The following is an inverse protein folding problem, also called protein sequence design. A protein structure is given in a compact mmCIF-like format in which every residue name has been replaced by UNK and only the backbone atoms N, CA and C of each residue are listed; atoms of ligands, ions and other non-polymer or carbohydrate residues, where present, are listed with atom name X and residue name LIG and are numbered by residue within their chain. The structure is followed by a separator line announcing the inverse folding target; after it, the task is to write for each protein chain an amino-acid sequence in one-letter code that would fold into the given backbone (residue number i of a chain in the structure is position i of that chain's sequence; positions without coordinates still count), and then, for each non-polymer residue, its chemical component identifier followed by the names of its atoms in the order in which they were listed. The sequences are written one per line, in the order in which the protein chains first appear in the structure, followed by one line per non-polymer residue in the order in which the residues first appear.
data_IF_000687417113
#
_entry.id   IF_000687417113
#
_cell.length_a   1.000
_cell.length_b   1.000
_cell.length_c   1.000
_cell.angle_alpha   90.00
_cell.angle_beta   90.00
_cell.angle_gamma   90.00
#
_symmetry.space_group_name_H-M   'P 1'
#
loop_
_entity.id
_entity.type
_entity.pdbx_description
1 polymer ?
#
# COMPACT_ATOMS: atom_id res chain seq x y z
N UNK A 1 46.64 11.53 -4.77
CA UNK A 1 46.32 10.66 -4.21
C UNK A 1 44.86 11.36 -3.22
N UNK A 2 45.15 12.56 -2.73
CA UNK A 2 44.05 13.56 -2.05
C UNK A 2 42.87 13.59 -2.83
N UNK A 3 43.35 14.53 -3.85
CA UNK A 3 42.44 14.97 -4.64
C UNK A 3 41.60 13.61 -5.46
N UNK A 4 41.80 12.82 -5.57
CA UNK A 4 41.22 11.61 -5.99
C UNK A 4 40.09 10.75 -5.27
N UNK A 5 40.73 10.77 -3.66
CA UNK A 5 39.68 10.39 -2.82
C UNK A 5 38.39 11.47 -2.61
N UNK A 6 39.42 12.59 -2.35
CA UNK A 6 37.67 13.84 -2.19
C UNK A 6 36.85 13.82 -3.48
N UNK A 7 36.89 13.40 -4.60
CA UNK A 7 36.14 13.45 -6.01
C UNK A 7 35.77 11.73 -5.72
N UNK A 8 36.21 10.53 -5.36
CA UNK A 8 35.44 9.74 -4.48
C UNK A 8 34.67 9.72 -3.90
N UNK A 9 34.66 10.10 -2.54
CA UNK A 9 33.70 10.43 -1.64
C UNK A 9 32.45 11.47 -1.75
N UNK A 10 32.81 12.14 -3.14
CA UNK A 10 31.59 13.00 -3.54
C UNK A 10 31.03 12.58 -4.29
N UNK A 11 31.28 11.49 -5.34
CA UNK A 11 30.83 10.69 -6.37
C UNK A 11 30.06 9.49 -5.29
N UNK A 12 30.47 9.28 -4.19
CA UNK A 12 29.67 7.97 -3.40
C UNK A 12 28.49 8.79 -2.17
N UNK A 13 28.71 10.08 -2.08
CA UNK A 13 27.72 11.19 -1.58
C UNK A 13 26.15 11.32 -2.25
N UNK A 14 26.90 11.21 -4.10
CA UNK A 14 26.16 11.83 -4.65
C UNK A 14 25.21 10.47 -5.66
N UNK A 15 26.17 9.32 -5.05
CA UNK A 15 25.41 7.99 -5.96
C UNK A 15 23.89 7.75 -5.71
N UNK A 16 23.71 7.28 -4.29
CA UNK A 16 22.48 7.49 -3.72
C UNK A 16 21.16 8.14 -4.63
N UNK A 17 21.24 9.33 -4.82
CA UNK A 17 20.70 10.38 -5.04
C UNK A 17 20.38 9.81 -7.16
N UNK A 18 21.39 9.85 -7.26
CA UNK A 18 21.27 9.49 -8.86
C UNK A 18 20.93 7.86 -8.94
N UNK A 19 21.22 7.03 -8.68
CA UNK A 19 20.19 5.80 -8.22
C UNK A 19 18.96 5.98 -8.02
N UNK A 20 18.30 6.50 -7.14
CA UNK A 20 17.00 6.90 -7.15
C UNK A 20 16.71 7.54 -7.98
N UNK A 21 17.28 8.42 -8.37
CA UNK A 21 16.56 9.11 -9.74
C UNK A 21 16.10 8.34 -11.01
N UNK A 22 17.28 7.26 -11.91
CA UNK A 22 17.32 6.26 -12.15
C UNK A 22 16.20 5.48 -12.08
N UNK A 23 16.32 4.54 -11.10
CA UNK A 23 14.73 3.72 -10.74
C UNK A 23 13.76 4.65 -10.54
N UNK A 24 13.35 5.85 -10.38
CA UNK A 24 12.27 6.64 -9.99
C UNK A 24 11.81 6.91 -11.91
N UNK A 25 12.71 7.15 -13.11
CA UNK A 25 12.44 7.18 -13.94
C UNK A 25 11.87 5.91 -14.71
N UNK A 26 12.90 5.16 -14.63
CA UNK A 26 12.52 3.63 -14.90
C UNK A 26 11.04 2.90 -14.83
N UNK A 27 10.72 3.23 -13.08
CA UNK A 27 9.75 2.97 -12.82
C UNK A 27 8.39 3.53 -13.64
N UNK A 28 8.79 5.03 -13.67
CA UNK A 28 7.65 5.71 -14.68
C UNK A 28 7.27 5.63 -15.60
N UNK A 29 8.49 5.36 -16.52
CA UNK A 29 8.32 4.44 -18.00
C UNK A 29 7.50 3.20 -17.83
N UNK A 30 7.82 2.13 -16.98
CA UNK A 30 7.20 1.06 -16.74
C UNK A 30 5.57 1.26 -16.76
N UNK A 31 5.22 2.30 -15.63
CA UNK A 31 4.03 2.47 -15.32
C UNK A 31 3.07 3.38 -16.47
N UNK A 32 3.68 4.13 -17.25
CA UNK A 32 2.94 4.66 -18.42
C UNK A 32 3.37 3.53 -19.40
N UNK A 33 3.62 2.61 -19.81
CA UNK A 33 3.96 1.47 -20.61
C UNK A 33 2.80 0.36 -20.13
N UNK A 34 2.56 0.04 -18.63
CA UNK A 34 1.72 -0.60 -18.39
C UNK A 34 -0.10 -0.32 -18.22
N UNK A 35 0.09 1.18 -18.18
CA UNK A 35 -1.24 2.29 -18.38
C UNK A 35 -1.64 2.18 -20.09
N UNK A 36 -0.76 2.22 -20.63
CA UNK A 36 -1.01 2.74 -21.96
C UNK A 36 -1.49 1.11 -22.83
N UNK A 37 -0.58 -0.11 -22.09
CA UNK A 37 -1.13 -1.07 -22.92
C UNK A 37 -3.02 -1.60 -21.97
N UNK A 38 -3.39 -1.16 -20.89
CA UNK A 38 -4.21 -0.98 -19.94
C UNK A 38 -5.21 -0.39 -20.94
N UNK A 39 -5.11 0.53 -21.15
CA UNK A 39 -6.13 1.78 -21.96
C UNK A 39 -6.46 1.39 -23.30
N UNK A 40 -5.42 0.52 -24.37
CA UNK A 40 -5.71 0.21 -25.17
C UNK A 40 -6.37 -1.00 -25.00
N UNK A 41 -6.38 -2.22 -24.37
CA UNK A 41 -7.08 -3.29 -24.07
C UNK A 41 -8.53 -3.03 -23.86
N UNK A 42 -9.04 -2.02 -22.43
CA UNK A 42 -10.07 -1.64 -22.81
C UNK A 42 -10.80 -0.80 -23.40
N UNK A 43 -10.23 0.19 -24.17
CA UNK A 43 -10.64 0.66 -25.49
C UNK A 43 -11.39 -1.04 -26.64
N UNK A 44 -10.28 -1.87 -26.66
CA UNK A 44 -10.65 -2.57 -27.20
C UNK A 44 -11.82 -3.75 -26.67
N UNK A 45 -11.94 -3.95 -25.54
CA UNK A 45 -13.16 -4.57 -25.21
C UNK A 45 -14.63 -3.76 -25.40
N UNK A 46 -14.44 -2.54 -24.70
CA UNK A 46 -15.86 -1.79 -25.31
C UNK A 46 -16.35 -1.45 -26.56
N UNK A 47 -15.27 -1.40 -27.86
CA UNK A 47 -15.68 -1.22 -29.06
C UNK A 47 -15.72 -2.93 -30.18
N UNK A 48 -15.32 -3.76 -29.18
CA UNK A 48 -15.57 -5.46 -29.56
C UNK A 48 -17.04 -5.74 -29.09
N UNK A 49 -18.07 -5.63 -28.29
CA UNK A 49 -18.59 -6.03 -27.53
C UNK A 49 -18.95 -6.99 -26.65
N UNK A 50 -17.48 -7.21 -26.02
CA UNK A 50 -16.99 -8.70 -25.97
C UNK A 50 -17.45 -9.40 -24.24
N UNK A 51 -17.74 -10.87 -24.18
CA UNK A 51 -18.07 -10.94 -22.82
C UNK A 51 -17.58 -10.80 -21.36
N UNK A 52 -18.57 -10.74 -20.57
CA UNK A 52 -18.52 -10.68 -19.05
C UNK A 52 -17.08 -10.87 -18.45
N UNK A 53 -16.35 -12.38 -18.79
CA UNK A 53 -15.15 -12.42 -18.50
C UNK A 53 -13.92 -12.11 -19.08
N UNK A 54 -14.29 -11.02 -19.94
CA UNK A 54 -13.05 -10.22 -20.40
C UNK A 54 -12.94 -8.72 -19.97
N UNK A 55 -14.60 -8.55 -19.54
CA UNK A 55 -14.36 -7.44 -19.26
C UNK A 55 -13.78 -7.81 -17.44
N UNK A 56 -14.29 -8.51 -16.84
CA UNK A 56 -13.41 -8.85 -15.18
C UNK A 56 -11.99 -9.19 -15.41
N UNK A 57 -11.54 -9.17 -16.57
CA UNK A 57 -10.13 -9.87 -16.43
C UNK A 57 -9.46 -8.57 -17.15
N UNK A 58 -9.93 -7.69 -17.49
CA UNK A 58 -9.45 -5.91 -17.95
C UNK A 58 -9.35 -5.48 -16.96
N UNK A 59 -10.56 -5.05 -15.92
CA UNK A 59 -10.75 -4.44 -14.73
C UNK A 59 -9.64 -5.40 -13.36
N UNK A 60 -9.00 -6.17 -13.28
CA UNK A 60 -8.29 -6.92 -12.56
C UNK A 60 -6.83 -6.05 -13.02
N UNK A 61 -6.69 -6.58 -14.54
CA UNK A 61 -5.41 -5.62 -15.06
C UNK A 61 -4.99 -4.20 -14.67
N UNK A 62 -6.28 -3.00 -14.61
CA UNK A 62 -6.58 -1.54 -14.17
C UNK A 62 -6.39 -1.55 -12.67
N UNK A 63 -6.65 -2.57 -12.36
CA UNK A 63 -6.81 -2.77 -10.55
C UNK A 63 -5.00 -2.82 -10.03
N UNK A 64 -4.71 -3.57 -10.82
CA UNK A 64 -3.32 -3.74 -10.54
C UNK A 64 -2.19 -2.59 -11.20
N UNK A 65 -2.93 -2.50 -12.43
CA UNK A 65 -1.65 -0.95 -12.99
C UNK A 65 -1.88 0.52 -11.89
N UNK A 66 -3.28 0.89 -11.51
CA UNK A 66 -3.20 1.64 -10.50
C UNK A 66 -2.82 1.43 -9.57
N UNK A 67 -2.28 0.44 -8.71
CA UNK A 67 -1.97 0.36 -7.55
C UNK A 67 -0.23 0.35 -7.51
N UNK A 68 0.50 0.42 -8.49
CA UNK A 68 1.71 0.53 -9.04
C UNK A 68 1.51 1.94 -8.90
N UNK A 69 0.92 2.80 -9.62
CA UNK A 69 0.71 4.16 -9.80
C UNK A 69 0.60 4.90 -8.44
N UNK A 70 -0.32 3.75 -7.83
CA UNK A 70 -0.65 4.71 -5.89
C UNK A 70 0.89 4.50 -5.13
N UNK A 71 1.66 3.26 -5.92
CA UNK A 71 3.19 3.06 -4.86
C UNK A 71 4.18 4.09 -5.23
N UNK A 72 4.31 4.58 -6.40
CA UNK A 72 5.15 5.60 -7.35
C UNK A 72 4.92 6.80 -6.49
N UNK A 73 3.42 7.30 -6.25
CA UNK A 73 3.44 8.56 -5.96
C UNK A 73 3.89 8.68 -4.39
N UNK A 74 3.80 7.58 -3.28
CA UNK A 74 4.47 7.70 -2.07
C UNK A 74 6.06 8.22 -1.80
N UNK A 75 7.18 8.10 -3.05
CA UNK A 75 8.35 8.57 -2.66
C UNK A 75 8.25 10.26 -2.50
N UNK A 76 7.25 11.18 -2.36
CA UNK A 76 7.41 12.37 -1.86
C UNK A 76 7.66 12.48 -0.63
N UNK A 77 9.17 12.80 -0.44
CA UNK A 77 9.77 12.23 0.62
C UNK A 77 9.14 13.62 1.90
N UNK A 78 8.28 13.91 2.07
CA UNK A 78 7.82 15.30 3.12
C UNK A 78 6.73 15.37 4.13
N UNK A 79 5.95 13.81 3.79
CA UNK A 79 4.98 14.24 4.61
C UNK A 79 4.84 12.99 5.89
N UNK A 80 4.02 13.08 6.61
CA UNK A 80 4.43 12.17 7.62
C UNK A 80 3.30 10.89 7.29
N UNK A 81 4.04 9.47 7.10
CA UNK A 81 2.71 8.59 6.29
C UNK A 81 1.93 8.46 6.85
N UNK A 82 1.63 8.37 7.88
CA UNK A 82 0.14 8.20 8.45
C UNK A 82 -0.90 9.16 8.49
N UNK A 83 -0.84 10.51 8.33
CA UNK A 83 -1.89 11.46 7.86
C UNK A 83 -1.62 11.84 6.29
N UNK A 84 -0.55 11.33 5.87
CA UNK A 84 -0.42 10.87 4.09
C UNK A 84 -1.66 10.01 3.98
N UNK A 85 -1.54 8.39 4.46
CA UNK A 85 -2.90 7.90 4.62
C UNK A 85 -4.19 8.48 5.03
N UNK A 86 -4.04 9.06 6.03
CA UNK A 86 -5.36 9.45 6.52
C UNK A 86 -6.14 10.16 5.44
N UNK A 87 -5.25 11.52 4.73
CA UNK A 87 -5.83 12.04 3.86
C UNK A 87 -6.60 11.66 2.86
N UNK A 88 -5.30 10.54 2.30
CA UNK A 88 -5.98 9.47 1.18
C UNK A 88 -7.61 9.14 1.46
N UNK A 89 -7.51 8.30 2.45
CA UNK A 89 -8.72 7.53 3.04
C UNK A 89 -9.75 8.18 3.03
N UNK A 90 -9.44 9.64 3.25
CA UNK A 90 -10.76 10.50 3.08
C UNK A 90 -10.79 11.13 2.12
N UNK A 91 -10.02 11.22 0.93
CA UNK A 91 -10.69 11.68 -0.23
C UNK A 91 -11.30 10.22 -1.53
N UNK A 92 -11.05 9.12 -0.36
CA UNK A 92 -12.28 8.17 -0.99
C UNK A 92 -13.27 7.87 -0.20
N UNK A 93 -13.88 9.14 0.47
CA UNK A 93 -14.90 8.99 1.36
C UNK A 93 -14.45 8.63 2.55
N UNK A 94 -13.92 7.43 3.08
CA UNK A 94 -13.42 7.23 4.55
C UNK A 94 -12.67 7.81 5.84
N UNK A 95 -13.35 8.02 6.85
CA UNK A 95 -12.78 8.35 7.77
C UNK A 95 -11.79 7.47 8.77
N UNK A 96 -10.63 7.89 9.08
CA UNK A 96 -9.67 7.28 10.05
C UNK A 96 -9.88 7.24 11.40
N UNK A 97 -10.04 6.73 12.12
CA UNK A 97 -10.03 7.18 13.55
C UNK A 97 -8.66 6.06 13.94
N UNK A 98 -7.81 6.55 14.53
CA UNK A 98 -6.52 6.34 15.44
C UNK A 98 -6.67 6.04 16.54
N UNK A 99 -6.43 5.45 17.72
CA UNK A 99 -6.79 5.19 19.00
C UNK A 99 -5.33 3.93 19.35
N UNK A 100 -4.63 4.72 20.76
CA UNK A 100 -3.96 4.01 21.40
C UNK A 100 -2.63 4.58 21.33
N UNK A 101 -1.49 3.89 21.35
CA UNK A 101 -0.19 4.77 21.14
C UNK A 101 0.79 4.45 20.01
N UNK A 102 0.66 5.11 18.68
CA UNK A 102 1.11 5.46 17.79
C UNK A 102 3.00 5.53 17.88
N UNK A 103 3.22 4.22 16.72
CA UNK A 103 4.61 4.14 16.44
C UNK A 103 5.46 5.51 16.47
N UNK A 104 6.33 5.30 17.09
CA UNK A 104 7.85 6.56 16.66
C UNK A 104 8.04 6.18 15.55
N UNK A 105 8.70 4.71 15.51
CA UNK A 105 9.46 4.53 14.06
C UNK A 105 8.73 4.50 13.20
N UNK A 106 9.73 5.63 12.14
CA UNK A 106 8.70 5.79 10.56
C UNK A 106 9.18 4.71 9.82
N UNK A 107 9.91 3.45 9.81
CA UNK A 107 9.52 2.42 8.93
C UNK A 107 7.92 1.70 9.54
N UNK A 108 7.96 1.53 11.17
CA UNK A 108 6.28 1.12 11.02
C UNK A 108 5.28 1.81 10.71
N UNK A 109 5.16 3.23 10.70
CA UNK A 109 4.43 4.19 10.53
C UNK A 109 4.10 4.18 8.83
N UNK A 110 4.92 3.69 8.31
CA UNK A 110 5.09 3.50 6.58
C UNK A 110 4.21 2.41 6.26
N UNK A 111 4.77 1.20 6.57
CA UNK A 111 3.67 0.04 7.00
C UNK A 111 2.39 -0.46 7.60
N UNK A 112 2.27 0.37 8.39
CA UNK A 112 0.74 0.72 8.82
C UNK A 112 -0.02 1.80 7.81
N UNK A 113 0.76 2.45 7.62
CA UNK A 113 -0.38 3.52 6.34
C UNK A 113 -0.44 2.58 4.89
N UNK A 114 0.54 1.70 4.54
CA UNK A 114 -0.14 0.89 3.26
C UNK A 114 -1.09 0.33 3.90
N UNK A 115 -1.22 -0.28 5.37
CA UNK A 115 -2.40 -1.45 5.26
C UNK A 115 -3.63 0.18 5.91
N UNK A 116 -3.58 0.83 5.91
CA UNK A 116 -4.85 1.83 6.33
C UNK A 116 -5.19 2.32 4.47
N UNK A 117 -4.13 2.64 3.91
CA UNK A 117 -4.89 2.83 2.10
C UNK A 117 -5.38 1.63 1.98
N UNK A 118 -4.52 0.55 1.47
CA UNK A 118 -5.09 -0.57 1.37
C UNK A 118 -6.83 -1.08 1.84
N UNK A 119 -6.52 -0.95 3.63
CA UNK A 119 -8.07 -1.20 4.20
C UNK A 119 -9.41 -0.16 3.83
N UNK A 120 -8.67 1.17 3.88
CA UNK A 120 -9.99 2.17 2.94
C UNK A 120 -10.37 1.83 1.95
N UNK A 121 -9.43 1.17 0.84
CA UNK A 121 -9.79 0.62 -0.64
C UNK A 121 -10.50 -0.02 -0.40
N UNK A 122 -10.40 -0.82 -0.06
CA UNK A 122 -11.48 -2.31 0.29
C UNK A 122 -12.62 -2.26 1.19
N UNK A 123 -12.78 -1.17 2.08
CA UNK A 123 -14.01 -0.70 3.15
C UNK A 123 -15.15 -0.03 1.95
N UNK A 124 -14.56 0.48 1.02
CA UNK A 124 -15.75 1.31 -0.23
C UNK A 124 -15.36 0.01 -0.70
N UNK A 125 -14.61 -0.56 -1.40
CA UNK A 125 -14.82 -1.26 -2.76
C UNK A 125 -15.82 -2.65 -2.45
N UNK A 126 -15.81 -2.88 -1.17
CA UNK A 126 -16.82 -4.19 -0.95
C UNK A 126 -17.21 -4.43 0.78
N UNK A 127 -17.35 -3.56 1.32
CA UNK A 127 -18.07 -3.56 2.24
C UNK A 127 -18.88 -1.84 2.39
N UNK A 128 -18.81 -1.15 1.44
CA UNK A 128 -19.53 0.16 1.39
C UNK A 128 -19.62 1.11 2.64
N UNK A 129 -18.69 1.02 3.55
CA UNK A 129 -18.63 1.61 4.88
C UNK A 129 -17.62 2.81 4.62
N UNK A 130 -17.47 3.89 5.88
CA UNK A 130 -17.14 4.88 5.36
C UNK A 130 -16.24 5.19 6.55
N UNK A 131 -16.53 4.14 7.64
CA UNK A 131 -15.11 4.55 8.87
C UNK A 131 -13.98 3.59 8.79
N UNK A 132 -13.02 3.29 9.21
CA UNK A 132 -11.30 2.85 9.76
C UNK A 132 -11.72 2.88 10.69
N UNK A 133 -11.60 1.86 12.02
CA UNK A 133 -10.69 2.05 13.41
C UNK A 133 -9.17 1.33 13.11
N UNK A 134 -8.59 1.88 13.36
CA UNK A 134 -6.96 1.64 13.71
C UNK A 134 -6.52 2.06 14.79
N UNK A 135 -6.35 0.82 15.59
CA UNK A 135 -5.62 0.78 17.13
C UNK A 135 -5.00 -0.15 17.75
N UNK A 136 -3.58 0.58 18.17
CA UNK A 136 -2.44 0.88 18.48
C UNK A 136 -1.87 -0.31 19.78
N UNK A 137 -1.38 -0.90 19.86
CA UNK A 137 -0.74 -1.44 21.30
C UNK A 137 0.62 -2.14 21.50
N UNK A 138 1.55 -2.11 22.52
CA UNK A 138 2.35 -2.70 23.05
C UNK A 138 2.36 -3.92 23.30
N UNK A 139 2.60 -5.04 22.54
CA UNK A 139 2.77 -6.59 23.12
C UNK A 139 3.84 -7.08 23.02
N UNK A 140 4.71 -7.20 24.58
CA UNK A 140 5.81 -8.73 24.18
C UNK A 140 6.94 -8.46 23.12
N UNK A 141 6.92 -6.45 23.24
CA UNK A 141 8.46 -6.50 22.42
C UNK A 141 8.04 -6.39 20.84
N UNK A 142 6.30 -6.12 20.41
CA UNK A 142 6.10 -6.18 19.16
C UNK A 142 5.17 -5.02 19.21
N UNK A 143 4.79 -4.12 17.96
CA UNK A 143 3.62 -3.30 18.08
C UNK A 143 2.72 -4.36 17.35
N UNK A 144 1.35 -4.24 17.82
CA UNK A 144 -0.06 -4.81 17.14
C UNK A 144 -0.75 -3.81 16.97
N UNK A 145 -1.17 -3.83 16.18
CA UNK A 145 -2.54 -3.07 15.13
C UNK A 145 -3.40 -3.86 14.87
N UNK A 146 -4.36 -3.12 14.68
CA UNK A 146 -5.77 -4.10 14.18
C UNK A 146 -6.45 -2.82 13.49
N UNK A 147 -6.83 -3.16 12.08
CA UNK A 147 -7.65 -2.24 11.85
C UNK A 147 -8.95 -2.78 11.39
N UNK A 148 -10.12 -2.22 11.51
CA UNK A 148 -11.55 -2.76 10.78
C UNK A 148 -12.16 -1.70 10.28
N UNK A 149 -13.40 -2.51 9.50
CA UNK A 149 -14.25 -0.62 9.08
C UNK A 149 -15.50 -1.14 10.09
N UNK A 150 -16.41 -0.13 9.39
CA UNK A 150 -18.06 0.19 9.82
C UNK A 150 -19.24 -0.62 9.29
N UNK A 151 -18.73 -1.10 7.73
CA UNK A 151 -19.16 -1.40 6.43
C UNK A 151 -19.93 -3.17 6.69
N UNK A 152 -20.12 -3.68 5.26
CA UNK A 152 -20.81 -4.62 5.86
C UNK A 152 -19.68 -5.95 5.87
N UNK A 153 -20.04 -6.89 6.72
CA UNK A 153 -19.53 -7.90 7.27
C UNK A 153 -19.38 -8.83 6.10
N UNK A 154 -17.84 -9.38 5.82
CA UNK A 154 -17.79 -10.27 4.74
C UNK A 154 -18.79 -11.53 4.43
N UNK A 155 -19.72 -11.74 3.32
CA UNK A 155 -19.96 -12.98 3.38
C UNK A 155 -19.63 -14.39 3.18
N UNK A 156 -18.51 -14.28 2.87
CA UNK A 156 -17.18 -15.53 2.46
C UNK A 156 -16.12 -15.41 2.91
N UNK A 157 -15.57 -16.29 3.41
CA UNK A 157 -13.68 -15.99 3.92
C UNK A 157 -13.10 -15.67 2.56
N UNK A 158 -12.66 -14.44 3.49
CA UNK A 158 -11.56 -13.22 2.51
C UNK A 158 -10.35 -13.94 1.79
N UNK A 159 -10.23 -14.44 0.38
CA UNK A 159 -9.44 -14.89 -0.34
C UNK A 159 -8.23 -13.76 -0.15
N UNK A 160 -7.44 -13.67 0.00
CA UNK A 160 -6.24 -12.51 0.06
C UNK A 160 -5.33 -12.39 -1.38
N UNK A 161 -6.22 -11.89 -2.14
CA UNK A 161 -5.42 -11.42 -3.38
C UNK A 161 -5.03 -9.78 -3.53
N UNK A 162 -4.32 -9.48 -4.85
CA UNK A 162 -3.56 -7.96 -4.99
C UNK A 162 -3.05 -7.33 -3.73
N UNK A 163 -4.02 -5.94 -3.33
CA UNK A 163 -2.86 -5.30 -2.23
C UNK A 163 -2.98 -6.00 -0.73
N UNK A 164 -4.01 -6.83 -0.28
CA UNK A 164 -3.35 -7.83 0.89
C UNK A 164 -2.68 -8.90 0.63
N UNK A 165 -2.32 -9.86 -0.15
CA UNK A 165 -1.19 -10.17 -0.42
C UNK A 165 0.28 -9.41 -0.66
N UNK A 166 0.56 -8.47 -1.16
CA UNK A 166 1.29 -7.35 -1.48
C UNK A 166 1.82 -6.73 -0.16
N UNK A 167 0.52 -5.98 1.19
CA UNK A 167 0.77 -5.83 2.38
C UNK A 167 1.61 -7.25 3.17
N UNK A 168 0.98 -7.82 2.78
CA UNK A 168 1.33 -9.58 3.79
C UNK A 168 3.22 -9.33 3.03
N UNK A 169 3.45 -9.76 2.49
CA UNK A 169 4.84 -9.61 1.52
C UNK A 169 5.35 -8.60 2.87
N UNK A 170 4.72 -7.36 1.99
CA UNK A 170 6.00 -6.01 2.76
C UNK A 170 5.86 -6.57 4.88
N UNK A 171 5.29 -6.92 5.27
CA UNK A 171 5.24 -7.26 6.58
C UNK A 171 5.68 -8.40 6.65
N UNK A 172 5.87 -9.31 6.41
CA UNK A 172 6.70 -10.40 6.64
C UNK A 172 8.33 -9.99 6.11
N UNK A 173 8.37 -9.25 4.89
CA UNK A 173 10.10 -8.95 4.97
C UNK A 173 10.40 -7.68 6.05
N UNK A 174 9.77 -7.12 6.66
CA UNK A 174 9.97 -6.19 7.76
C UNK A 174 9.69 -7.58 8.79
N UNK A 175 9.78 -8.58 9.23
CA UNK A 175 9.88 -9.59 10.20
C UNK A 175 8.69 -9.44 11.09
N UNK A 176 7.50 -8.95 10.45
CA UNK A 176 6.54 -9.04 11.06
C UNK A 176 5.06 -10.46 10.53
N UNK A 177 4.44 -9.98 11.29
CA UNK A 177 2.96 -11.09 10.94
C UNK A 177 1.85 -10.84 10.86
N UNK A 178 0.93 -10.79 9.65
CA UNK A 178 -0.29 -10.39 9.34
C UNK A 178 -1.46 -11.79 9.68
N UNK A 179 -2.22 -11.22 10.06
CA UNK A 179 -3.63 -12.13 9.93
C UNK A 179 -5.04 -11.45 9.15
N UNK A 180 -5.55 -12.35 8.87
CA UNK A 180 -7.07 -11.59 8.30
C UNK A 180 -8.10 -12.68 8.65
N UNK A 181 -9.02 -12.02 9.36
CA UNK A 181 -10.33 -12.32 9.62
C UNK A 181 -11.63 -11.95 8.82
N UNK A 182 -12.89 -13.05 8.66
CA UNK A 182 -13.87 -12.16 7.84
C UNK A 182 -14.73 -12.66 8.57
N UNK A 183 -14.79 -13.08 9.80
CA UNK A 183 -16.01 -13.29 10.72
C UNK A 183 -15.73 -13.21 12.22
N UNK A 184 -16.01 -12.52 13.53
CA UNK A 184 -17.52 -11.73 13.08
C UNK A 184 -17.47 -10.52 12.38
N UNK A 185 -16.28 -10.01 11.55
CA UNK A 185 -16.28 -8.26 11.12
C UNK A 185 -14.85 -8.75 10.09
N UNK A 186 -14.86 -7.87 9.27
CA UNK A 186 -13.39 -7.76 8.59
C UNK A 186 -13.01 -6.98 9.93
N UNK A 187 -11.54 -8.07 9.67
CA UNK A 187 -10.22 -7.17 10.56
C UNK A 187 -9.16 -8.01 10.55
N UNK A 188 -8.33 -7.08 9.98
CA UNK A 188 -6.70 -6.98 9.73
C UNK A 188 -5.85 -6.54 10.73
N UNK A 189 -5.11 -7.76 11.20
CA UNK A 189 -4.22 -7.64 12.32
C UNK A 189 -2.87 -7.47 12.06
N UNK A 190 -1.86 -6.90 12.67
CA UNK A 190 -0.51 -6.61 12.17
C UNK A 190 0.34 -6.56 13.45
N UNK A 191 1.35 -7.76 13.25
CA UNK A 191 2.33 -7.45 14.76
C UNK A 191 3.75 -7.34 14.01
N UNK A 192 4.21 -6.49 14.17
CA UNK A 192 5.68 -5.69 13.75
C UNK A 192 6.60 -5.61 14.99
N UNK A 193 7.84 -6.68 14.45
CA UNK A 193 9.00 -6.07 15.92
C UNK A 193 9.04 -4.67 15.69
N UNK A 194 9.75 -4.36 17.24
CA UNK A 194 10.34 -3.16 17.07
C UNK A 194 11.93 -2.81 16.59
N UNK A 195 12.31 -3.95 16.06
CA UNK A 195 13.81 -4.03 15.74
C UNK A 195 13.64 -4.96 14.22
N UNK A 196 13.94 -3.90 13.13
CA UNK A 196 14.30 -5.10 11.79
C UNK A 196 15.25 -6.20 12.18
N UNK A 197 15.31 -7.79 11.95
CA UNK A 197 16.44 -8.30 12.46
C UNK A 197 17.17 -7.96 11.51
#
# INVERSE_FOLDING_TARGET
LAEVNERLRLLLVQMPEIIREEETLAMKLRVHDDIGHSILAARRVLLQHTDLTEIRANAALWEQSISVLYRSSQITAQSEPLEAAKKRAEELGVSVLLTGNEPQRQWIRALIALAICECAANCVRHADGTELYVCFWQKAGCMEVSLTNNGAVPKEKITEGGGLSMLRQRIEEAGGKMEVWSSPRFQLMLSLPKQIG
#
